data_IF_404223066715
#
_entry.id   IF_404223066715
#
_cell.length_a   1.000
_cell.length_b   1.000
_cell.length_c   1.000
_cell.angle_alpha   90.00
_cell.angle_beta   90.00
_cell.angle_gamma   90.00
#
_symmetry.space_group_name_H-M   'P 1'
#
loop_
_entity.id
_entity.type
_entity.pdbx_description
1 polymer ?
#
# COMPACT_ATOMS: atom_id res chain seq x y z
N UNK A 1 10.37 40.55 4.57
CA UNK A 1 9.51 41.05 5.88
C UNK A 1 7.81 40.90 5.32
N UNK A 2 7.27 39.78 5.41
CA UNK A 2 5.68 39.67 6.01
C UNK A 2 5.36 38.71 5.80
N UNK A 3 5.27 38.41 7.80
CA UNK A 3 4.54 37.31 7.92
C UNK A 3 3.07 36.70 7.26
N UNK A 4 2.60 35.93 7.25
CA UNK A 4 1.02 36.01 6.61
C UNK A 4 0.38 34.25 7.49
N UNK A 5 -0.06 34.55 8.58
CA UNK A 5 -0.92 33.13 9.50
C UNK A 5 -2.13 32.92 8.80
N UNK A 6 -1.91 31.82 8.39
CA UNK A 6 -3.70 31.18 7.78
C UNK A 6 -4.04 30.59 8.81
N UNK A 7 -4.71 30.81 9.94
CA UNK A 7 -5.82 30.33 10.58
C UNK A 7 -7.25 29.10 9.60
N UNK A 8 -7.23 27.87 9.63
CA UNK A 8 -8.04 27.49 8.94
C UNK A 8 -9.18 27.34 9.97
N UNK A 9 -10.29 28.11 10.26
CA UNK A 9 -11.18 27.48 10.82
C UNK A 9 -12.23 26.14 10.14
N UNK A 10 -12.24 25.16 10.48
CA UNK A 10 -12.95 23.85 10.95
C UNK A 10 -14.71 24.30 10.93
N UNK A 11 -15.29 23.88 9.93
CA UNK A 11 -16.93 23.99 10.23
C UNK A 11 -17.22 22.46 10.06
N UNK A 12 -17.54 21.65 11.29
CA UNK A 12 -18.21 20.18 11.41
C UNK A 12 -19.57 20.22 10.61
N UNK A 13 -20.05 19.71 9.59
CA UNK A 13 -21.28 19.53 9.32
C UNK A 13 -21.18 17.88 9.30
N UNK A 14 -22.04 17.30 10.46
CA UNK A 14 -21.75 16.17 10.73
C UNK A 14 -23.54 15.49 10.41
N UNK A 15 -23.64 14.68 9.62
CA UNK A 15 -24.99 13.93 9.48
C UNK A 15 -24.58 12.45 8.02
N UNK A 16 -24.91 10.96 9.36
CA UNK A 16 -25.03 10.12 8.57
C UNK A 16 -23.52 9.29 7.95
N UNK A 17 -22.50 8.88 8.67
CA UNK A 17 -22.29 7.57 8.80
C UNK A 17 -21.46 6.97 7.22
N UNK A 18 -21.29 8.18 6.63
CA UNK A 18 -20.28 7.87 5.12
C UNK A 18 -18.43 7.90 5.26
N UNK A 19 -17.69 7.76 5.43
CA UNK A 19 -16.44 7.84 5.22
C UNK A 19 -16.03 8.16 3.73
N UNK A 20 -16.51 9.39 3.42
CA UNK A 20 -15.26 9.50 2.33
C UNK A 20 -14.19 9.76 2.12
N UNK A 21 -13.47 9.46 2.20
CA UNK A 21 -11.56 9.78 2.29
C UNK A 21 -11.59 10.19 0.67
N UNK A 22 -11.68 11.26 0.77
CA UNK A 22 -11.46 12.41 -0.96
C UNK A 22 -9.95 13.27 -0.54
N UNK A 23 -9.18 12.38 -1.25
CA UNK A 23 -7.58 12.90 -1.43
C UNK A 23 -7.80 13.84 -2.60
N UNK A 24 -7.96 15.15 -2.04
CA UNK A 24 -8.00 16.65 -2.52
C UNK A 24 -6.65 16.91 -2.97
N UNK A 25 -6.12 16.33 -4.62
CA UNK A 25 -5.04 16.86 -5.05
C UNK A 25 -5.38 18.61 -5.63
N UNK A 26 -5.13 19.15 -5.03
CA UNK A 26 -4.86 21.00 -5.42
C UNK A 26 -4.37 20.79 -6.44
N UNK A 27 -4.85 20.87 -8.07
CA UNK A 27 -4.35 21.58 -9.14
C UNK A 27 -3.42 23.01 -9.30
N UNK A 28 -2.58 22.88 -8.26
CA UNK A 28 -1.94 24.33 -8.71
C UNK A 28 -0.72 23.90 -9.93
N UNK A 29 -1.73 24.78 -10.65
CA UNK A 29 -0.76 25.17 -12.21
C UNK A 29 0.64 25.38 -11.75
N UNK A 30 1.39 24.74 -12.01
CA UNK A 30 2.71 24.56 -11.81
C UNK A 30 3.89 24.52 -13.63
N UNK A 31 3.35 25.66 -13.89
CA UNK A 31 4.20 25.77 -15.48
C UNK A 31 6.08 25.32 -15.02
N UNK A 32 6.48 24.61 -15.51
CA UNK A 32 7.58 23.90 -15.18
C UNK A 32 7.76 22.74 -16.38
N UNK A 33 8.79 23.14 -17.31
CA UNK A 33 9.44 22.36 -17.93
C UNK A 33 9.44 20.72 -18.34
N UNK A 34 9.08 19.88 -19.27
CA UNK A 34 9.01 18.91 -19.85
C UNK A 34 10.20 18.24 -19.21
N UNK A 35 9.79 17.41 -18.09
CA UNK A 35 10.59 16.67 -17.19
C UNK A 35 9.56 15.23 -17.88
N UNK A 36 10.87 14.20 -18.24
CA UNK A 36 10.57 12.46 -18.42
C UNK A 36 10.02 12.32 -17.70
N UNK A 37 7.99 12.08 -18.10
CA UNK A 37 7.38 11.25 -16.88
C UNK A 37 7.64 9.87 -16.76
N UNK A 38 8.66 9.40 -15.68
CA UNK A 38 9.01 8.04 -15.79
C UNK A 38 7.51 7.36 -15.36
N UNK A 39 7.11 6.00 -16.67
CA UNK A 39 5.65 5.80 -16.05
C UNK A 39 5.88 5.35 -14.79
N UNK A 40 4.06 5.54 -14.40
CA UNK A 40 3.95 5.54 -13.11
C UNK A 40 3.50 3.93 -12.93
N UNK A 41 4.16 2.60 -12.01
CA UNK A 41 3.13 1.57 -11.29
C UNK A 41 1.77 2.31 -10.66
N UNK A 42 1.27 1.59 -10.76
CA UNK A 42 -0.13 1.13 -9.56
C UNK A 42 -0.59 -0.32 -9.38
N UNK A 43 -1.00 -0.74 -7.71
CA UNK A 43 -1.44 -1.79 -7.53
C UNK A 43 -2.62 -2.15 -8.31
N UNK A 44 -2.52 -3.47 -8.94
CA UNK A 44 -3.35 -4.04 -9.77
C UNK A 44 -4.45 -4.83 -9.11
N UNK A 45 -3.67 -5.54 -7.53
CA UNK A 45 -4.07 -6.56 -6.86
C UNK A 45 -3.32 -6.56 -5.43
N UNK A 46 -4.12 -7.08 -4.79
CA UNK A 46 -4.01 -7.81 -3.17
C UNK A 46 -4.79 -8.82 -2.95
N UNK A 47 -3.66 -10.05 -2.05
CA UNK A 47 -4.34 -11.43 -1.63
C UNK A 47 -3.86 -11.41 -0.51
N UNK A 48 -4.67 -11.51 0.31
CA UNK A 48 -4.77 -11.98 1.73
C UNK A 48 -5.05 -13.35 1.69
N UNK A 49 -3.84 -14.30 2.98
CA UNK A 49 -4.47 -15.37 3.53
C UNK A 49 -3.90 -15.64 4.88
N UNK A 50 -4.82 -16.19 5.68
CA UNK A 50 -4.77 -16.26 7.00
C UNK A 50 -4.45 -15.00 7.38
N UNK A 51 -4.77 -13.80 7.25
CA UNK A 51 -4.12 -12.42 7.84
C UNK A 51 -5.53 -11.71 8.53
N UNK A 52 -5.59 -11.68 9.69
CA UNK A 52 -6.56 -10.64 10.30
C UNK A 52 -7.52 -11.67 10.39
N UNK A 53 -8.98 -10.66 10.21
CA UNK A 53 -10.12 -11.20 9.67
C UNK A 53 -10.35 -12.11 8.20
N UNK A 54 -9.14 -11.85 7.52
CA UNK A 54 -9.10 -12.58 5.89
C UNK A 54 -8.97 -14.21 5.71
N UNK A 55 -9.76 -14.85 5.65
CA UNK A 55 -9.03 -16.23 5.78
C UNK A 55 -8.63 -16.61 4.27
N UNK A 56 -8.93 -16.25 3.04
CA UNK A 56 -9.00 -15.72 2.09
C UNK A 56 -9.60 -14.75 1.09
N UNK A 57 -8.66 -13.77 0.83
CA UNK A 57 -9.26 -12.30 -0.17
C UNK A 57 -8.59 -12.27 -1.18
N UNK A 58 -9.03 -11.93 -2.18
CA UNK A 58 -8.42 -11.31 -3.80
C UNK A 58 -8.90 -9.98 -4.13
N UNK A 59 -8.52 -9.24 -3.84
CA UNK A 59 -8.68 -7.81 -4.38
C UNK A 59 -8.42 -7.16 -5.18
N UNK A 60 -9.00 -6.92 -6.47
CA UNK A 60 -8.39 -6.22 -7.72
C UNK A 60 -8.72 -4.56 -7.58
N UNK A 61 -7.88 -3.87 -8.07
CA UNK A 61 -7.26 -2.55 -8.10
C UNK A 61 -7.40 -1.81 -9.34
N UNK A 62 -7.97 -0.85 -9.63
CA UNK A 62 -8.18 -0.28 -11.06
C UNK A 62 -7.16 1.12 -10.95
N UNK A 63 -6.67 1.55 -12.34
CA UNK A 63 -6.23 2.76 -12.56
C UNK A 63 -7.06 4.33 -12.29
N UNK A 64 -6.27 4.90 -11.40
CA UNK A 64 -7.18 6.16 -10.48
C UNK A 64 -7.51 5.66 -9.22
N UNK A 65 -9.21 6.00 -9.07
CA UNK A 65 -9.33 6.23 -7.77
C UNK A 65 -9.99 4.89 -7.53
N UNK A 66 -9.92 4.01 -6.31
CA UNK A 66 -10.23 3.08 -5.93
C UNK A 66 -11.45 2.95 -4.39
N UNK A 67 -11.87 2.88 -3.95
CA UNK A 67 -12.87 3.21 -2.92
C UNK A 67 -13.29 1.58 -2.18
N UNK A 68 -13.11 1.24 -0.97
CA UNK A 68 -13.19 0.62 0.22
C UNK A 68 -14.28 0.42 0.86
N UNK A 69 -15.47 0.34 0.26
CA UNK A 69 -16.39 0.73 1.31
C UNK A 69 -17.27 -0.46 2.03
N UNK A 70 -18.05 -0.36 3.64
CA UNK A 70 -18.77 -1.75 3.39
C UNK A 70 -18.67 -1.09 5.46
N UNK A 71 -19.51 -2.34 6.07
CA UNK A 71 -19.82 -2.58 7.43
C UNK A 71 -18.64 -2.17 8.20
N UNK A 72 -18.67 -1.65 9.62
CA UNK A 72 -17.39 -1.95 10.67
C UNK A 72 -17.31 -3.05 10.52
N UNK A 73 -15.68 -3.35 11.30
CA UNK A 73 -15.51 -4.76 11.47
C UNK A 73 -15.25 -6.07 10.61
N UNK A 74 -15.69 -5.50 9.24
CA UNK A 74 -15.24 -6.34 8.18
C UNK A 74 -14.03 -6.65 7.47
N UNK A 75 -13.13 -6.01 8.04
CA UNK A 75 -11.65 -5.72 7.51
C UNK A 75 -11.25 -5.00 6.78
N UNK A 76 -11.94 -4.14 6.35
CA UNK A 76 -11.31 -3.06 5.27
C UNK A 76 -10.15 -2.40 5.80
N UNK A 77 -10.09 -1.93 7.00
CA UNK A 77 -8.40 -1.83 7.06
C UNK A 77 -7.35 -2.60 7.31
N UNK A 78 -7.25 -3.94 7.40
CA UNK A 78 -6.35 -5.05 7.28
C UNK A 78 -6.40 -5.19 5.90
N UNK A 79 -7.07 -4.58 4.62
CA UNK A 79 -5.87 -4.69 3.41
C UNK A 79 -5.13 -3.62 3.88
N UNK A 80 -5.55 -2.56 3.93
CA UNK A 80 -4.27 -1.34 3.67
C UNK A 80 -3.23 -1.97 4.83
N UNK A 81 -3.73 -2.38 5.84
CA UNK A 81 -2.30 -3.38 6.97
C UNK A 81 -1.58 -4.56 6.34
N UNK A 82 -2.29 -4.88 5.19
CA UNK A 82 -1.90 -5.82 4.36
C UNK A 82 -0.63 -5.36 3.42
N UNK A 83 -1.25 -4.30 2.38
CA UNK A 83 -0.22 -3.75 1.69
C UNK A 83 0.65 -3.45 2.46
N UNK A 84 0.32 -2.65 3.54
CA UNK A 84 2.26 -2.08 4.42
C UNK A 84 2.62 -3.64 4.88
N UNK A 85 2.24 -4.24 5.28
CA UNK A 85 3.04 -5.43 5.81
C UNK A 85 3.22 -5.93 4.42
N UNK A 86 3.10 -6.53 3.71
CA UNK A 86 3.64 -6.20 2.28
C UNK A 86 4.88 -5.95 1.62
N UNK A 87 4.92 -4.58 1.63
CA UNK A 87 5.68 -3.88 1.24
C UNK A 87 7.05 -3.62 2.46
N UNK A 88 7.16 -4.40 3.42
CA UNK A 88 8.11 -4.42 4.41
C UNK A 88 7.88 -3.73 5.99
N UNK A 89 6.51 -2.97 6.13
CA UNK A 89 6.60 -2.14 7.10
C UNK A 89 6.09 -3.22 8.32
N UNK A 90 7.63 -3.08 9.15
CA UNK A 90 7.88 -4.36 10.63
C UNK A 90 7.12 -4.34 11.53
N UNK A 91 6.45 -2.82 12.11
CA UNK A 91 5.99 -2.53 12.99
C UNK A 91 4.34 -2.35 12.61
N UNK A 92 3.31 -2.28 13.66
CA UNK A 92 2.31 -1.51 13.41
C UNK A 92 2.53 -0.42 14.16
N UNK A 93 1.50 0.62 13.56
CA UNK A 93 1.37 1.87 14.71
C UNK A 93 1.40 1.90 16.07
N UNK A 94 0.81 0.52 16.57
CA UNK A 94 0.29 -0.12 17.90
C UNK A 94 1.44 -1.09 18.26
N UNK A 95 2.52 -0.95 17.82
CA UNK A 95 3.49 -2.03 18.54
C UNK A 95 3.54 -3.33 18.61
N UNK A 96 2.55 -3.66 17.31
CA UNK A 96 2.38 -5.35 17.51
C UNK A 96 3.19 -5.77 16.95
N UNK A 97 3.29 -7.25 17.51
CA UNK A 97 4.36 -8.28 16.22
C UNK A 97 3.44 -8.58 14.98
N UNK A 98 4.02 -8.78 13.75
CA UNK A 98 3.87 -9.50 12.50
C UNK A 98 3.10 -10.74 12.48
N UNK A 99 3.45 -11.49 13.62
CA UNK A 99 2.92 -12.53 13.93
C UNK A 99 1.35 -12.42 14.79
N UNK A 100 1.23 -11.14 15.03
CA UNK A 100 -0.29 -11.60 15.83
C UNK A 100 -1.37 -10.62 14.75
N UNK A 101 -0.87 -10.42 13.23
CA UNK A 101 -1.63 -10.18 12.35
C UNK A 101 -1.73 -11.63 11.20
N UNK A 102 -1.53 -12.51 11.99
CA UNK A 102 -2.13 -14.03 11.34
C UNK A 102 -3.44 -14.29 12.36
N UNK A 103 -4.19 -14.98 11.22
CA UNK A 103 -5.50 -15.08 11.57
C UNK A 103 -5.56 -16.17 12.69
N UNK A 104 -6.55 -16.14 13.76
CA UNK A 104 -6.54 -16.81 14.94
C UNK A 104 -6.94 -18.42 14.40
N UNK A 105 -6.39 -19.18 14.94
CA UNK A 105 -6.47 -20.91 14.56
C UNK A 105 -5.47 -21.34 13.31
N UNK A 106 -4.94 -20.26 13.15
CA UNK A 106 -3.39 -20.80 12.01
C UNK A 106 -2.30 -20.29 12.26
N UNK A 107 -1.34 -20.53 11.85
CA UNK A 107 0.42 -20.91 12.09
C UNK A 107 1.08 -19.95 11.54
N UNK A 108 0.43 -19.65 10.20
CA UNK A 108 1.15 -18.50 8.95
C UNK A 108 -0.17 -18.22 8.21
N UNK A 109 0.35 -16.86 7.58
CA UNK A 109 -0.04 -15.75 6.73
C UNK A 109 0.64 -15.89 5.64
N UNK A 110 -0.19 -15.05 4.57
CA UNK A 110 0.78 -14.54 3.32
C UNK A 110 -0.02 -13.69 2.63
N UNK A 111 0.92 -12.06 2.51
CA UNK A 111 0.09 -11.16 1.86
C UNK A 111 1.05 -10.72 0.68
N UNK A 112 0.23 -10.29 -0.45
CA UNK A 112 0.56 -10.16 -1.30
C UNK A 112 -0.03 -9.07 -2.19
N UNK A 113 1.30 -8.41 -2.71
CA UNK A 113 0.76 -6.71 -3.57
C UNK A 113 1.27 -7.04 -4.90
N UNK A 114 0.25 -6.94 -5.77
CA UNK A 114 0.72 -7.21 -7.63
C UNK A 114 0.75 -5.86 -8.14
N UNK A 115 1.52 -5.34 -8.43
CA UNK A 115 1.91 -4.27 -9.24
C UNK A 115 1.65 -4.03 -10.58
N UNK A 116 1.30 -3.45 -11.69
CA UNK A 116 1.71 -3.05 -13.02
C UNK A 116 2.71 -2.45 -13.29
N UNK A 117 3.01 -3.15 -14.51
CA UNK A 117 4.69 -3.04 -14.73
C UNK A 117 4.71 -3.12 -16.20
N UNK A 118 3.68 -2.97 -16.78
CA UNK A 118 3.51 -3.26 -18.57
C UNK A 118 4.47 -1.42 -19.20
N UNK A 119 4.90 -1.55 -20.52
CA UNK A 119 5.58 -1.04 -20.84
C UNK A 119 4.93 -0.01 -20.90
N UNK A 120 5.11 1.52 -21.08
CA UNK A 120 4.87 2.71 -20.98
C UNK A 120 5.75 3.80 -22.21
N UNK A 121 5.84 3.89 -23.50
CA UNK A 121 6.19 4.42 -24.73
C UNK A 121 7.55 3.71 -24.43
N UNK A 122 7.36 2.28 -24.44
CA UNK A 122 8.67 1.43 -24.67
C UNK A 122 9.24 1.38 -23.28
N UNK A 123 8.93 2.10 -22.34
CA UNK A 123 9.55 1.91 -20.69
C UNK A 123 8.78 1.56 -19.90
N UNK A 124 9.52 0.69 -18.78
CA UNK A 124 8.77 -0.22 -17.75
C UNK A 124 8.76 0.86 -16.52
N UNK A 125 7.85 0.74 -15.40
CA UNK A 125 7.80 0.95 -14.27
C UNK A 125 9.18 0.62 -13.41
N UNK A 126 9.26 -0.39 -13.52
CA UNK A 126 10.36 -1.50 -12.88
C UNK A 126 10.97 -1.42 -13.47
N UNK A 127 12.10 -0.93 -14.76
CA UNK A 127 13.22 -1.81 -15.91
C UNK A 127 13.87 -3.09 -15.09
N UNK A 128 14.03 -3.17 -13.54
CA UNK A 128 14.94 -4.20 -13.43
C UNK A 128 14.19 -5.44 -13.54
N UNK A 129 12.72 -5.68 -13.91
CA UNK A 129 12.29 -6.68 -14.01
C UNK A 129 11.43 -6.70 -15.30
N UNK A 130 11.66 -7.71 -16.19
CA UNK A 130 10.97 -8.09 -17.65
C UNK A 130 9.32 -8.20 -17.58
N UNK A 131 8.52 -8.91 -16.64
CA UNK A 131 7.45 -8.91 -16.57
C UNK A 131 6.33 -8.18 -16.43
N UNK A 132 5.37 -8.35 -16.98
CA UNK A 132 4.53 -7.33 -17.04
C UNK A 132 3.75 -6.82 -15.41
N UNK A 133 4.04 -7.79 -14.51
CA UNK A 133 3.74 -7.58 -13.56
C UNK A 133 4.58 -7.83 -12.50
N UNK A 134 4.57 -7.49 -11.03
CA UNK A 134 5.55 -7.31 -10.15
C UNK A 134 4.65 -8.06 -8.85
N UNK A 135 5.17 -8.94 -8.53
CA UNK A 135 4.81 -9.25 -7.30
C UNK A 135 5.45 -9.08 -6.02
N UNK A 136 5.14 -9.05 -5.16
CA UNK A 136 5.83 -8.66 -3.13
C UNK A 136 4.72 -9.49 -2.86
N UNK A 137 5.40 -10.32 -2.22
CA UNK A 137 4.54 -11.13 -0.95
C UNK A 137 5.49 -11.39 -0.08
N UNK A 138 4.84 -10.95 1.26
CA UNK A 138 5.09 -11.14 2.46
C UNK A 138 4.73 -12.34 3.40
N UNK A 139 5.90 -13.55 3.64
CA UNK A 139 5.04 -14.39 4.28
C UNK A 139 5.56 -14.35 5.85
N UNK A 140 4.44 -14.77 6.49
CA UNK A 140 4.32 -14.17 8.26
C UNK A 140 4.21 -16.09 8.70
N UNK A 141 5.35 -16.13 9.54
CA UNK A 141 4.83 -17.80 10.72
C UNK A 141 4.49 -16.87 12.16
N UNK A 142 3.77 -17.78 12.98
CA UNK A 142 3.78 -17.74 13.94
C UNK A 142 5.09 -18.08 14.77
N UNK A 143 6.24 -18.37 14.66
CA UNK A 143 7.40 -18.78 15.33
C UNK A 143 8.18 -17.48 15.42
N UNK A 144 7.85 -16.23 14.12
CA UNK A 144 8.70 -14.87 14.05
C UNK A 144 9.14 -15.00 13.00
N UNK A 145 9.50 -15.75 12.39
CA UNK A 145 9.86 -15.99 10.93
C UNK A 145 8.99 -15.16 10.16
N UNK A 146 10.30 -14.31 9.56
CA UNK A 146 9.39 -13.31 8.47
C UNK A 146 10.41 -13.10 6.90
N UNK A 147 9.76 -13.76 5.68
CA UNK A 147 10.66 -13.37 4.53
C UNK A 147 9.87 -12.37 3.42
N UNK A 148 10.60 -12.30 2.06
CA UNK A 148 9.68 -11.95 1.25
C UNK A 148 10.04 -12.77 -0.23
N UNK A 149 9.07 -12.56 -0.92
CA UNK A 149 9.53 -13.14 -2.64
C UNK A 149 9.09 -11.46 -3.05
N UNK A 150 9.93 -11.56 -4.32
CA UNK A 150 9.58 -11.05 -5.74
C UNK A 150 8.95 -11.46 -6.77
N UNK A 151 8.41 -11.63 -7.05
CA UNK A 151 8.07 -12.43 -8.65
C UNK A 151 8.81 -14.22 -8.77
N UNK A 152 8.60 -14.85 -7.35
CA UNK A 152 8.44 -16.43 -6.63
C UNK A 152 9.98 -16.05 -6.47
N UNK A 153 10.87 -14.84 -6.21
CA UNK A 153 12.46 -15.13 -5.87
C UNK A 153 12.37 -14.55 -4.43
N UNK A 154 13.03 -15.63 -3.38
CA UNK A 154 13.47 -15.10 -2.22
C UNK A 154 14.32 -13.80 -2.10
N UNK A 155 13.82 -12.82 -1.53
CA UNK A 155 14.45 -11.27 -1.24
C UNK A 155 14.45 -11.25 0.30
N UNK A 156 15.17 -10.42 0.84
CA UNK A 156 15.91 -10.31 1.71
C UNK A 156 15.08 -8.51 2.10
N UNK A 157 14.47 -8.29 3.23
CA UNK A 157 13.79 -6.52 3.60
C UNK A 157 14.67 -5.62 2.52
N UNK A 158 15.87 -5.55 2.93
CA UNK A 158 16.88 -4.58 2.54
C UNK A 158 16.71 -4.36 0.87
N UNK A 159 16.17 -5.68 -0.07
CA UNK A 159 16.69 -5.99 -1.35
C UNK A 159 15.16 -5.35 -2.40
N UNK A 160 14.44 -5.43 -1.09
CA UNK A 160 12.38 -5.16 -1.50
C UNK A 160 12.42 -3.98 -1.01
N UNK A 161 13.30 -2.88 -0.03
CA UNK A 161 13.35 -1.65 -0.15
C UNK A 161 13.58 -0.80 -0.84
N UNK A 162 15.31 -1.35 -1.77
CA UNK A 162 16.09 -0.94 -2.67
C UNK A 162 14.78 -1.13 -3.83
N UNK A 163 14.16 -2.19 -3.89
CA UNK A 163 13.55 -2.10 -5.45
C UNK A 163 11.78 -1.07 -5.08
N UNK A 164 11.78 -0.75 -3.84
CA UNK A 164 10.35 0.09 -3.73
C UNK A 164 10.90 1.32 -4.00
N UNK A 165 12.12 2.03 -3.30
CA UNK A 165 12.98 3.29 -2.97
C UNK A 165 12.87 3.96 -4.65
N UNK A 166 13.61 2.59 -5.99
CA UNK A 166 13.67 2.99 -7.31
C UNK A 166 12.04 3.56 -7.72
N UNK A 167 10.98 2.95 -7.26
CA UNK A 167 9.52 3.29 -8.00
C UNK A 167 9.46 4.62 -6.81
N UNK A 168 9.77 4.96 -5.98
CA UNK A 168 9.78 6.12 -4.96
C UNK A 168 8.51 5.66 -3.67
N UNK A 169 8.20 4.39 -3.48
CA UNK A 169 7.67 4.22 -2.46
C UNK A 169 8.26 3.66 -1.20
N UNK A 170 7.88 4.72 -0.07
CA UNK A 170 8.52 4.43 1.13
C UNK A 170 7.67 3.68 1.90
N UNK A 171 7.99 2.05 2.56
CA UNK A 171 7.06 1.33 3.16
C UNK A 171 7.33 2.10 4.81
N UNK A 172 7.59 2.95 5.05
CA UNK A 172 7.81 3.28 6.21
C UNK A 172 6.69 4.62 6.18
N UNK A 173 6.41 5.31 5.00
CA UNK A 173 5.69 6.44 5.03
C UNK A 173 5.01 6.22 3.66
N UNK A 174 4.18 5.39 3.93
CA UNK A 174 3.14 5.27 2.70
C UNK A 174 2.06 6.01 3.15
N UNK A 175 1.57 7.05 2.56
CA UNK A 175 0.28 8.12 3.01
C UNK A 175 -0.97 7.32 3.47
N UNK A 176 -0.85 6.86 4.79
CA UNK A 176 -2.34 6.01 4.41
C UNK A 176 -2.46 6.98 5.75
N UNK A 177 -3.73 7.92 5.00
CA UNK A 177 -4.57 9.14 6.48
C UNK A 177 -5.41 7.95 7.08
N UNK A 178 -5.45 6.94 7.93
CA UNK A 178 -6.00 6.37 8.78
C UNK A 178 -6.50 7.18 9.84
N UNK A 179 -7.51 7.89 9.78
CA UNK A 179 -8.14 8.57 11.03
C UNK A 179 -9.08 7.53 11.65
N UNK A 180 -8.63 7.96 13.33
CA UNK A 180 -9.27 6.98 14.06
C UNK A 180 -10.69 7.37 14.61
#
# INVERSE_FOLDING_TARGET
MMYLSIRTMFCSLFLEGIYIIASLWSAGRQLSTRSETRPKTYIREVILENFMSHEYSRIPFRKGLNAIVGPNGVGKSSILLGISVALGQTYTERGQRLSDLIRRGTDAARVAVVFDNRPVDGVRPIPSISSDTVSIVRFLKKTGEYWHYVNNRFKTKAEVENLLSKIGINPDNILIIMHQ
#
